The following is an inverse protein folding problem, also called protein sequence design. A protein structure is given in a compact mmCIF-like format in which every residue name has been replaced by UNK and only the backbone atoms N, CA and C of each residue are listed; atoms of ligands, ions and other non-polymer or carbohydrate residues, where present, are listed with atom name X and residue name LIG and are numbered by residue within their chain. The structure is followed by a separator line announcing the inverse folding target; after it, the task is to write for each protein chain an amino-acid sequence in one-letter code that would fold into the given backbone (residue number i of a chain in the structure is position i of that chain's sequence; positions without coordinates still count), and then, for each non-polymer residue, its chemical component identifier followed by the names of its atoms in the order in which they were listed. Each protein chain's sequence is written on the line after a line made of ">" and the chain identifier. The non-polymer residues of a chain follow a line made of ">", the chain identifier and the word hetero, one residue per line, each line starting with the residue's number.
data_IF_081611594705
#
_entry.id   IF_081611594705
#
_cell.length_a   1.000
_cell.length_b   1.000
_cell.length_c   1.000
_cell.angle_alpha   90.00
_cell.angle_beta   90.00
_cell.angle_gamma   90.00
#
_symmetry.space_group_name_H-M   'P 1'
#
loop_
_entity.id
_entity.type
_entity.pdbx_description
1 polymer ?
#
# COMPACT_ATOMS: atom_id res chain seq x y z
N UNK A 1 -12.61 -5.36 -9.23
CA UNK A 1 -13.22 -4.53 -9.88
C UNK A 1 -13.54 -3.57 -8.93
N UNK A 2 -12.87 -2.30 -9.07
CA UNK A 2 -12.99 -0.79 -8.18
C UNK A 2 -14.13 -0.40 -8.71
N UNK A 3 -15.05 -0.44 -8.27
CA UNK A 3 -16.34 0.50 -8.74
C UNK A 3 -16.21 2.13 -8.52
N UNK A 4 -16.09 2.80 -9.75
CA UNK A 4 -16.24 3.53 -10.30
C UNK A 4 -17.25 4.78 -9.24
N UNK A 5 -16.93 6.09 -8.82
CA UNK A 5 -17.32 6.88 -8.03
C UNK A 5 -19.24 7.10 -8.35
N UNK A 6 -19.27 6.95 -9.41
CA UNK A 6 -21.10 6.86 -10.45
C UNK A 6 -21.33 5.61 -9.19
N UNK A 7 -21.04 4.62 -9.75
CA UNK A 7 -21.40 3.08 -8.74
C UNK A 7 -21.87 2.95 -7.62
N UNK A 8 -20.34 3.89 -6.63
CA UNK A 8 -20.74 3.93 -5.01
C UNK A 8 -21.96 5.25 -4.52
N UNK A 9 -22.48 5.93 -5.45
CA UNK A 9 -23.32 6.97 -5.20
C UNK A 9 -24.36 6.33 -5.32
N UNK A 10 -24.90 5.57 -6.54
CA UNK A 10 -25.97 4.31 -6.81
C UNK A 10 -26.36 3.62 -5.72
N UNK A 11 -25.23 3.42 -5.38
CA UNK A 11 -25.24 2.26 -3.92
C UNK A 11 -25.61 2.54 -2.62
N UNK A 12 -25.28 3.34 -2.70
CA UNK A 12 -25.28 4.87 -0.99
C UNK A 12 -26.62 5.38 -1.39
N UNK A 13 -27.39 5.51 -2.58
CA UNK A 13 -28.86 5.93 -2.60
C UNK A 13 -29.91 5.10 -2.24
N UNK A 14 -29.23 3.73 -2.10
CA UNK A 14 -30.47 2.77 -1.69
C UNK A 14 -30.56 2.52 -0.15
N UNK A 15 -28.97 3.11 0.89
CA UNK A 15 -28.98 2.47 2.21
C UNK A 15 -30.43 2.88 3.16
N UNK A 16 -31.61 3.51 2.57
CA UNK A 16 -32.90 3.62 3.24
C UNK A 16 -33.84 2.40 3.28
N UNK A 17 -33.19 1.70 2.00
CA UNK A 17 -34.23 0.66 1.92
C UNK A 17 -33.77 -0.52 3.23
N UNK A 18 -32.37 -0.31 4.12
CA UNK A 18 -31.64 -1.16 4.28
C UNK A 18 -32.62 -1.54 5.50
N UNK A 19 -33.52 -0.58 6.52
CA UNK A 19 -34.61 -0.42 7.03
C UNK A 19 -35.14 -2.07 7.56
N UNK A 20 -36.03 -2.12 6.11
CA UNK A 20 -36.81 -3.35 5.39
C UNK A 20 -36.22 -4.88 5.89
N UNK A 21 -34.58 -4.82 6.07
CA UNK A 21 -34.52 -6.27 6.03
C UNK A 21 -33.79 -6.30 7.12
N UNK A 22 -33.57 -7.85 7.60
CA UNK A 22 -33.39 -8.69 8.97
C UNK A 22 -32.05 -8.09 9.42
N UNK A 23 -31.59 -8.13 10.74
CA UNK A 23 -30.65 -7.31 11.46
C UNK A 23 -29.10 -7.85 10.31
N UNK A 24 -29.20 -9.30 10.01
CA UNK A 24 -28.00 -9.89 9.87
C UNK A 24 -27.26 -9.72 8.17
N UNK A 25 -28.86 -9.51 7.61
CA UNK A 25 -28.63 -9.12 6.13
C UNK A 25 -28.30 -7.58 5.77
N UNK A 26 -28.82 -6.68 7.04
CA UNK A 26 -28.60 -5.27 7.16
C UNK A 26 -26.90 -4.89 7.67
N UNK A 27 -26.25 -5.86 8.24
CA UNK A 27 -24.92 -5.65 8.78
C UNK A 27 -24.19 -6.19 7.69
N UNK A 28 -24.54 -6.96 6.69
CA UNK A 28 -24.10 -7.61 5.74
C UNK A 28 -23.63 -6.83 4.81
N UNK A 29 -24.63 -6.09 4.30
CA UNK A 29 -25.27 -4.93 3.43
C UNK A 29 -24.18 -3.65 3.98
N UNK A 30 -24.13 -3.58 5.15
CA UNK A 30 -23.21 -2.26 5.77
C UNK A 30 -22.25 -2.48 5.67
N UNK A 31 -21.30 -3.45 6.08
CA UNK A 31 -19.84 -3.93 5.92
C UNK A 31 -19.50 -3.43 4.79
N UNK A 32 -20.05 -3.76 3.66
CA UNK A 32 -19.78 -4.17 1.92
C UNK A 32 -19.95 -2.36 1.70
N UNK A 33 -21.25 -1.92 1.90
CA UNK A 33 -21.37 -0.31 1.56
C UNK A 33 -20.34 0.18 2.51
N UNK A 34 -20.04 0.65 3.51
CA UNK A 34 -19.19 1.45 4.19
C UNK A 34 -17.77 1.54 3.54
N UNK A 35 -17.19 1.02 2.73
CA UNK A 35 -15.53 1.64 2.43
C UNK A 35 -16.07 1.98 0.50
N UNK A 36 -17.35 1.64 0.05
CA UNK A 36 -17.88 3.08 -0.75
C UNK A 36 -18.37 4.68 0.07
N UNK A 37 -18.60 4.43 1.30
CA UNK A 37 -19.15 5.78 2.04
C UNK A 37 -18.02 6.58 2.30
N UNK A 38 -16.90 5.88 2.81
CA UNK A 38 -15.24 6.52 2.94
C UNK A 38 -14.41 6.72 1.72
N UNK A 39 -14.83 6.15 0.50
CA UNK A 39 -14.05 6.94 -0.66
C UNK A 39 -14.59 8.19 -1.36
N UNK A 40 -16.35 8.22 -0.99
CA UNK A 40 -16.84 9.27 -1.61
C UNK A 40 -17.06 10.35 -0.50
N UNK A 41 -16.35 10.17 0.63
CA UNK A 41 -16.71 11.22 2.39
C UNK A 41 -17.91 11.67 2.31
N UNK A 42 -18.80 10.66 2.77
CA UNK A 42 -20.44 10.07 2.89
C UNK A 42 -20.16 10.33 4.41
N UNK A 43 -20.20 11.11 5.34
CA UNK A 43 -20.00 11.29 6.78
C UNK A 43 -21.46 10.41 7.16
N UNK A 44 -22.82 10.71 6.77
CA UNK A 44 -24.02 10.51 6.95
C UNK A 44 -23.94 8.83 6.98
N UNK A 45 -23.57 8.25 5.48
CA UNK A 45 -23.75 6.96 5.68
C UNK A 45 -22.25 6.13 6.58
N UNK A 46 -21.55 7.10 6.15
CA UNK A 46 -20.54 5.82 7.36
C UNK A 46 -20.64 6.04 8.63
N UNK A 47 -21.40 6.84 9.45
CA UNK A 47 -22.20 7.35 10.98
C UNK A 47 -23.07 6.17 11.02
N UNK A 48 -23.66 6.17 9.57
CA UNK A 48 -25.49 5.06 9.57
C UNK A 48 -24.86 3.45 9.53
N UNK A 49 -24.23 3.16 8.45
CA UNK A 49 -23.16 1.87 8.71
C UNK A 49 -22.49 1.06 9.84
N UNK A 50 -21.61 2.57 10.54
CA UNK A 50 -21.37 2.37 11.96
C UNK A 50 -22.26 1.62 12.72
N UNK A 51 -23.39 2.06 12.65
CA UNK A 51 -24.73 2.12 13.66
C UNK A 51 -24.90 0.93 13.83
N UNK A 52 -25.27 0.60 12.25
CA UNK A 52 -26.18 -0.51 11.63
C UNK A 52 -24.84 -1.77 12.47
N UNK A 53 -23.93 -1.77 12.10
CA UNK A 53 -22.64 -2.74 12.82
C UNK A 53 -23.07 -2.86 14.27
N UNK A 54 -23.39 -1.98 15.18
CA UNK A 54 -23.24 -2.06 16.36
C UNK A 54 -24.24 -2.15 16.77
N UNK A 55 -25.95 -2.33 16.33
CA UNK A 55 -26.78 -2.72 16.72
C UNK A 55 -27.51 -3.81 16.68
N UNK A 56 -26.56 -4.87 15.80
CA UNK A 56 -26.74 -6.26 15.60
C UNK A 56 -26.65 -6.59 17.20
N UNK A 57 -27.75 -7.36 17.32
CA UNK A 57 -27.51 -8.64 18.70
C UNK A 57 -26.55 -9.89 18.16
N UNK A 58 -25.23 -9.60 17.88
CA UNK A 58 -24.32 -10.47 17.25
C UNK A 58 -23.08 -10.44 18.25
N UNK A 59 -22.63 -11.50 17.95
CA UNK A 59 -21.31 -11.88 19.30
C UNK A 59 -20.25 -11.15 19.12
N UNK A 60 -19.03 -11.16 20.12
CA UNK A 60 -18.25 -10.72 20.26
C UNK A 60 -17.17 -10.75 19.10
N UNK A 61 -17.92 -10.57 17.81
CA UNK A 61 -16.74 -10.83 16.43
C UNK A 61 -16.85 -9.66 15.70
N UNK A 62 -18.05 -8.55 16.11
CA UNK A 62 -18.00 -7.44 15.46
C UNK A 62 -17.22 -6.21 16.05
N UNK A 63 -16.68 -6.25 17.49
CA UNK A 63 -16.22 -5.14 17.87
C UNK A 63 -14.89 -4.22 17.14
N UNK A 64 -14.26 -5.10 16.97
CA UNK A 64 -12.93 -5.20 15.81
C UNK A 64 -13.03 -4.17 14.74
N UNK A 65 -14.64 -5.18 13.78
CA UNK A 65 -15.33 -3.71 12.82
C UNK A 65 -15.44 -2.85 13.68
N UNK A 66 -16.33 -2.43 14.29
CA UNK A 66 -17.08 -1.02 15.18
C UNK A 66 -15.43 -0.37 15.34
N UNK A 67 -14.21 -0.94 15.76
CA UNK A 67 -13.02 -0.16 16.03
C UNK A 67 -12.16 0.53 15.22
N UNK A 68 -12.14 -0.31 13.98
CA UNK A 68 -11.49 0.07 12.81
C UNK A 68 -12.25 0.85 12.05
N UNK A 69 -13.72 1.04 11.93
CA UNK A 69 -14.73 2.12 11.19
C UNK A 69 -14.55 3.78 12.17
N UNK A 70 -14.96 3.36 13.12
CA UNK A 70 -14.30 4.43 14.27
C UNK A 70 -13.42 5.04 14.19
N UNK A 71 -11.87 4.36 14.29
CA UNK A 71 -10.77 5.00 14.14
C UNK A 71 -10.48 5.74 12.72
N UNK A 72 -11.17 4.84 11.38
CA UNK A 72 -10.98 5.80 10.23
C UNK A 72 -11.73 6.61 10.12
N UNK A 73 -12.83 6.87 10.93
CA UNK A 73 -14.08 8.30 10.52
C UNK A 73 -12.68 8.88 11.66
N UNK A 74 -12.40 8.87 12.72
CA UNK A 74 -11.55 9.80 13.45
C UNK A 74 -10.02 10.59 12.38
N UNK A 75 -9.62 9.47 11.66
CA UNK A 75 -8.23 9.60 10.47
C UNK A 75 -9.32 10.76 9.58
N UNK A 76 -10.32 10.66 8.76
CA UNK A 76 -10.69 11.16 8.00
C UNK A 76 -11.69 12.78 8.41
N UNK A 77 -11.33 12.88 9.93
CA UNK A 77 -12.00 14.16 10.44
C UNK A 77 -10.77 14.68 11.07
N UNK A 78 -9.57 14.34 10.73
CA UNK A 78 -8.25 14.91 11.24
C UNK A 78 -7.62 14.54 12.26
N UNK A 79 -7.83 13.64 12.93
CA UNK A 79 -7.69 13.54 14.65
C UNK A 79 -6.74 11.69 14.91
N UNK A 80 -5.49 12.03 13.72
CA UNK A 80 -4.68 10.70 14.18
C UNK A 80 -4.25 10.01 15.22
N UNK A 81 -3.87 10.75 16.05
CA UNK A 81 -3.79 10.45 17.61
C UNK A 81 -4.99 9.59 18.16
N UNK A 82 -6.05 10.20 18.02
CA UNK A 82 -7.42 9.60 18.79
C UNK A 82 -7.14 8.20 17.17
N UNK A 83 -7.50 8.42 16.83
CA UNK A 83 -7.95 7.11 15.20
C UNK A 83 -6.66 5.95 15.74
N UNK A 84 -5.28 6.65 16.04
CA UNK A 84 -4.17 5.28 16.46
C UNK A 84 -4.90 4.47 17.39
N UNK A 85 -4.99 5.27 18.80
CA UNK A 85 -6.07 4.51 19.89
C UNK A 85 -7.11 4.08 19.92
N UNK A 86 -8.04 3.77 18.46
CA UNK A 86 -9.16 3.03 18.49
C UNK A 86 -8.52 1.83 17.60
N UNK A 87 -8.19 2.47 16.49
CA UNK A 87 -7.06 1.28 15.31
C UNK A 87 -6.38 0.13 16.68
N UNK A 88 -5.75 0.71 17.72
CA UNK A 88 -5.00 -0.19 18.82
C UNK A 88 -5.93 -1.61 19.12
N UNK A 89 -7.20 -1.28 19.43
CA UNK A 89 -7.84 -1.96 19.81
C UNK A 89 -8.65 -3.00 18.70
N UNK A 90 -8.72 -2.74 17.36
CA UNK A 90 -8.99 -4.03 16.41
C UNK A 90 -7.64 -4.51 16.06
N UNK A 91 -6.29 -3.49 16.15
CA UNK A 91 -5.08 -4.62 16.26
C UNK A 91 -4.96 -6.08 16.83
N UNK A 92 -5.40 -5.98 18.22
CA UNK A 92 -5.08 -6.31 18.80
C UNK A 92 -6.35 -7.66 19.18
N UNK A 93 -7.29 -7.00 18.49
CA UNK A 93 -8.41 -8.49 18.65
C UNK A 93 -7.81 -9.73 17.93
N UNK A 94 -8.95 -10.79 17.81
CA UNK A 94 -9.04 -12.01 17.31
C UNK A 94 -9.10 -11.90 16.08
N UNK A 95 -9.13 -11.04 15.40
CA UNK A 95 -9.76 -10.77 13.66
C UNK A 95 -8.68 -10.65 13.40
N UNK A 96 -7.94 -11.76 12.40
CA UNK A 96 -7.01 -11.50 11.57
C UNK A 96 -7.08 -10.34 10.57
N UNK A 97 -7.87 -10.08 10.00
CA UNK A 97 -8.72 -9.10 9.22
C UNK A 97 -8.24 -7.85 9.65
N UNK A 98 -9.08 -7.51 9.87
CA UNK A 98 -9.42 -5.92 10.97
C UNK A 98 -7.88 -5.94 11.65
N UNK A 99 -7.31 -6.58 12.60
CA UNK A 99 -5.84 -6.24 13.13
C UNK A 99 -4.97 -6.41 12.33
N UNK A 100 -5.34 -7.02 10.39
CA UNK A 100 -3.57 -6.64 9.95
C UNK A 100 -4.44 -5.31 9.06
N UNK A 101 -5.74 -5.06 8.90
CA UNK A 101 -6.14 -3.95 8.04
C UNK A 101 -5.65 -2.52 9.29
N UNK A 102 -5.65 -2.66 10.66
CA UNK A 102 -5.75 -1.52 11.28
C UNK A 102 -4.12 -1.56 11.58
N UNK A 103 -3.59 -2.19 11.62
CA UNK A 103 -1.75 -2.15 11.69
C UNK A 103 -0.78 -1.23 10.49
N UNK A 104 -1.74 -1.89 9.70
CA UNK A 104 -1.08 -0.97 8.27
C UNK A 104 -1.54 0.14 8.04
N UNK A 105 -3.01 0.61 9.15
CA UNK A 105 -3.50 2.27 9.30
C UNK A 105 -2.38 2.54 10.43
N UNK A 106 -2.06 2.24 11.08
CA UNK A 106 -1.58 2.98 12.43
C UNK A 106 -0.29 3.52 11.93
N UNK A 107 0.35 2.15 11.28
CA UNK A 107 2.31 2.53 10.87
C UNK A 107 1.80 3.62 9.37
N UNK A 108 0.92 3.99 8.59
CA UNK A 108 0.98 5.08 7.85
C UNK A 108 0.29 6.33 8.52
N UNK A 109 -0.27 6.15 9.18
CA UNK A 109 -0.60 7.83 10.04
C UNK A 109 0.84 7.49 10.60
N UNK A 110 1.81 7.08 11.65
CA UNK A 110 2.48 7.43 12.27
C UNK A 110 4.15 7.95 11.30
N UNK A 111 3.72 6.99 9.77
CA UNK A 111 4.58 7.54 8.90
C UNK A 111 4.76 9.30 8.37
N UNK A 112 3.08 8.99 8.35
CA UNK A 112 2.76 10.86 7.86
C UNK A 112 2.50 11.99 8.85
N UNK A 113 3.10 11.49 10.35
CA UNK A 113 3.23 11.87 11.40
C UNK A 113 4.68 12.23 11.88
N UNK A 114 5.56 11.47 10.80
CA UNK A 114 6.87 11.28 11.37
C UNK A 114 7.18 10.84 12.82
N UNK A 115 6.32 10.19 13.72
CA UNK A 115 6.32 9.49 14.62
C UNK A 115 7.16 7.78 14.73
N UNK A 116 7.71 7.45 13.60
CA UNK A 116 8.64 6.27 12.83
C UNK A 116 9.58 6.74 12.36
N UNK A 117 10.59 5.91 12.33
CA UNK A 117 11.13 5.88 11.52
C UNK A 117 11.25 4.71 10.43
N UNK A 118 11.83 5.24 9.40
CA UNK A 118 11.58 4.07 8.23
C UNK A 118 12.11 2.82 8.27
N UNK A 119 13.35 2.64 9.15
CA UNK A 119 13.37 1.08 9.10
C UNK A 119 12.70 0.00 10.21
N UNK A 120 12.09 1.09 10.91
CA UNK A 120 10.82 0.69 12.26
C UNK A 120 9.44 0.10 11.28
N UNK A 121 9.03 1.51 10.23
CA UNK A 121 8.36 1.27 9.33
C UNK A 121 7.87 -0.17 8.69
N UNK A 122 9.15 -0.16 7.79
CA UNK A 122 9.63 -1.45 7.17
C UNK A 122 9.25 -3.00 7.64
N UNK A 123 10.01 -2.70 9.07
CA UNK A 123 9.93 -3.91 9.89
C UNK A 123 8.73 -4.21 10.23
N UNK A 124 7.36 -3.50 10.54
CA UNK A 124 6.22 -3.70 10.79
C UNK A 124 5.65 -4.37 9.46
N UNK A 125 5.91 -3.76 8.37
CA UNK A 125 5.02 -4.14 7.25
C UNK A 125 5.76 -5.52 6.64
N UNK A 126 6.82 -5.68 6.96
CA UNK A 126 7.70 -7.02 6.93
C UNK A 126 6.67 -8.28 7.61
N UNK A 127 6.47 -7.73 9.11
CA UNK A 127 5.39 -9.11 10.05
C UNK A 127 4.10 -8.55 8.76
N UNK A 128 3.66 -7.94 8.38
CA UNK A 128 2.23 -8.01 7.97
C UNK A 128 2.24 -8.41 5.99
N UNK A 129 3.49 -8.57 5.61
CA UNK A 129 3.81 -9.71 4.34
C UNK A 129 3.36 -10.50 4.47
N UNK A 130 3.34 -11.19 5.70
CA UNK A 130 2.73 -12.80 6.02
C UNK A 130 1.46 -13.35 6.91
N UNK A 131 0.59 -11.96 7.22
CA UNK A 131 -0.46 -11.89 7.85
C UNK A 131 -1.27 -12.22 7.23
N UNK A 132 -2.53 -12.41 7.61
CA UNK A 132 -3.69 -12.55 6.69
C UNK A 132 -4.15 -11.14 5.79
N UNK A 133 -4.46 -11.26 4.52
CA UNK A 133 -4.66 -10.46 3.43
C UNK A 133 -5.77 -11.14 2.21
N UNK A 134 -6.40 -10.52 1.53
CA UNK A 134 -6.70 -10.97 0.64
C UNK A 134 -5.31 -10.15 -0.54
N UNK A 135 -5.61 -10.55 -2.08
CA UNK A 135 -4.76 -10.24 -3.01
C UNK A 135 -4.51 -8.46 -2.93
N UNK A 136 -6.03 -7.67 -2.83
CA UNK A 136 -5.71 -6.30 -2.92
C UNK A 136 -4.93 -5.83 -1.70
N UNK A 137 -5.49 -6.21 -0.95
CA UNK A 137 -4.16 -5.73 0.68
C UNK A 137 -2.87 -6.18 0.48
N UNK A 138 -2.53 -7.26 -0.48
CA UNK A 138 -0.92 -7.65 -0.07
C UNK A 138 -0.49 -6.75 -1.49
N UNK A 139 -0.65 -6.41 -2.90
CA UNK A 139 -0.52 -5.67 -3.41
C UNK A 139 -0.10 -4.09 -2.63
N UNK A 140 -1.17 -3.42 -2.29
CA UNK A 140 -1.35 -2.26 -1.51
C UNK A 140 -0.10 -2.24 -0.15
N UNK A 141 -0.11 -3.37 0.21
CA UNK A 141 0.95 -3.22 1.34
C UNK A 141 2.24 -3.58 1.32
N UNK A 142 2.62 -4.45 -0.40
CA UNK A 142 4.01 -4.46 -1.05
C UNK A 142 4.31 -2.98 -1.73
N UNK A 143 3.08 -2.28 -2.49
CA UNK A 143 3.54 -1.21 -2.74
C UNK A 143 4.05 -0.06 -1.50
N UNK A 144 3.27 0.06 -0.05
CA UNK A 144 3.69 0.70 0.43
C UNK A 144 4.83 0.68 1.24
N UNK A 145 5.57 -0.43 1.62
CA UNK A 145 6.95 -1.44 1.67
C UNK A 145 7.42 -0.93 0.52
N UNK A 146 8.00 -0.82 -0.54
CA UNK A 146 8.22 -0.25 -1.61
C UNK A 146 8.96 1.13 -1.62
N UNK A 147 7.70 1.69 -1.56
CA UNK A 147 8.19 3.17 -1.06
C UNK A 147 8.94 3.70 0.06
N UNK A 148 9.14 3.02 1.58
CA UNK A 148 9.25 2.73 2.62
C UNK A 148 11.24 2.55 2.22
N UNK A 149 11.21 1.51 1.65
CA UNK A 149 12.57 1.04 0.83
C UNK A 149 12.99 2.21 -0.42
N UNK A 150 12.54 2.26 -0.99
CA UNK A 150 12.88 3.66 -1.48
C UNK A 150 13.12 4.91 -1.02
N UNK A 151 12.36 5.56 -0.20
CA UNK A 151 13.18 6.88 1.19
C UNK A 151 14.07 6.38 1.64
N UNK A 152 14.17 4.87 2.24
CA UNK A 152 15.39 4.54 2.85
C UNK A 152 16.59 4.15 1.80
N UNK A 153 16.55 4.46 0.92
CA UNK A 153 17.51 4.09 -0.32
C UNK A 153 18.06 2.90 -0.44
N UNK A 154 17.02 2.13 0.13
CA UNK A 154 17.52 0.47 0.04
C UNK A 154 16.34 0.10 -1.49
N UNK A 155 17.35 0.52 -2.88
CA UNK A 155 16.43 0.56 -4.20
C UNK A 155 16.17 -0.76 -4.51
N UNK A 156 17.12 -1.85 -4.67
CA UNK A 156 17.07 -3.54 -4.46
C UNK A 156 16.03 -3.99 -3.66
N UNK A 157 16.03 -3.88 -2.34
CA UNK A 157 14.18 -4.33 -1.95
C UNK A 157 12.93 -3.69 -2.62
N UNK A 158 13.26 -2.21 -2.99
CA UNK A 158 12.30 -1.60 -2.97
C UNK A 158 11.56 -2.36 -4.41
N UNK A 159 12.88 -2.95 -5.60
CA UNK A 159 12.44 -3.25 -6.83
C UNK A 159 11.73 -4.82 -6.64
N UNK A 160 12.70 -5.36 -5.73
CA UNK A 160 11.96 -7.07 -5.33
C UNK A 160 10.64 -6.71 -4.73
N UNK A 161 10.19 -5.72 -3.99
CA UNK A 161 9.01 -5.97 -3.48
C UNK A 161 7.99 -5.44 -4.77
N UNK A 162 8.30 -4.56 -5.42
CA UNK A 162 7.12 -4.66 -6.74
C UNK A 162 7.32 -5.69 -7.54
N UNK A 163 7.73 -6.12 -7.49
CA UNK A 163 8.53 -7.24 -8.35
C UNK A 163 7.33 -8.54 -7.93
N UNK A 164 7.50 -8.87 -6.52
CA UNK A 164 6.40 -9.55 -6.08
C UNK A 164 5.05 -9.56 -6.15
N UNK A 165 4.94 -7.75 -5.60
CA UNK A 165 3.85 -7.51 -5.87
C UNK A 165 2.90 -7.68 -7.38
N UNK A 166 3.70 -7.12 -8.40
CA UNK A 166 3.57 -7.41 -9.92
C UNK A 166 3.06 -8.62 -10.04
N UNK A 167 4.06 -10.57 -9.42
CA UNK A 167 3.48 -11.63 -9.79
C UNK A 167 1.88 -11.71 -8.96
N UNK A 168 1.61 -11.28 -8.37
CA UNK A 168 0.26 -11.39 -7.82
C UNK A 168 -0.94 -10.66 -8.13
N UNK A 169 -0.94 -9.89 -9.55
CA UNK A 169 -1.92 -8.96 -9.59
C UNK A 169 -2.41 -9.57 -11.31
N UNK A 170 -3.08 -8.91 -11.83
CA UNK A 170 -4.06 -8.98 -13.07
C UNK A 170 -2.96 -8.29 -13.90
N UNK A 171 -3.33 -8.65 -15.23
CA UNK A 171 -2.21 -8.16 -16.41
C UNK A 171 -2.40 -6.32 -16.74
N UNK A 172 -3.35 -5.86 -16.03
CA UNK A 172 -3.66 -4.07 -15.88
C UNK A 172 -2.65 -3.60 -14.69
N UNK A 173 -3.04 -4.16 -13.91
CA UNK A 173 -2.70 -3.86 -12.68
C UNK A 173 -0.50 -4.31 -13.14
N UNK A 174 -0.45 -5.39 -13.49
CA UNK A 174 0.96 -5.55 -13.75
C UNK A 174 1.66 -4.72 -14.59
N UNK A 175 0.99 -3.92 -15.54
CA UNK A 175 1.56 -2.90 -16.52
C UNK A 175 1.40 -1.60 -15.02
N UNK A 176 0.42 -1.62 -14.74
CA UNK A 176 0.83 -0.10 -13.59
C UNK A 176 2.09 -0.38 -12.79
N UNK A 177 2.25 -1.43 -12.10
CA UNK A 177 3.22 -2.00 -11.26
C UNK A 177 4.43 -1.79 -11.89
N UNK A 178 4.68 -2.25 -13.02
CA UNK A 178 5.97 -2.19 -14.04
C UNK A 178 6.33 -0.83 -14.53
N UNK A 179 5.53 0.33 -15.15
CA UNK A 179 5.22 1.46 -15.14
C UNK A 179 6.29 2.09 -13.35
N UNK A 180 5.81 1.74 -12.33
CA UNK A 180 6.59 2.28 -11.31
C UNK A 180 7.97 1.47 -11.09
N UNK A 181 7.97 0.61 -11.63
CA UNK A 181 9.63 -0.18 -11.04
C UNK A 181 10.18 0.50 -12.50
N UNK A 182 9.52 0.77 -13.53
CA UNK A 182 10.80 1.56 -14.74
C UNK A 182 10.67 3.11 -13.92
N UNK A 183 10.17 3.84 -13.54
CA UNK A 183 10.22 5.09 -13.24
C UNK A 183 11.29 5.39 -12.15
N UNK A 184 11.14 4.09 -11.11
CA UNK A 184 11.94 3.38 -9.97
C UNK A 184 13.19 3.27 -10.42
N UNK A 185 13.70 2.69 -11.25
CA UNK A 185 14.69 2.54 -12.14
C UNK A 185 15.21 3.82 -12.73
N UNK A 186 14.72 4.49 -13.53
CA UNK A 186 14.88 6.01 -14.21
C UNK A 186 15.28 6.68 -12.91
N UNK A 187 14.91 6.90 -11.66
CA UNK A 187 15.30 7.55 -10.79
C UNK A 187 16.73 7.24 -9.92
N UNK A 188 16.97 5.69 -10.14
CA UNK A 188 18.12 5.06 -9.32
C UNK A 188 19.70 5.59 -10.42
N UNK A 189 19.31 5.22 -12.28
CA UNK A 189 20.11 5.12 -13.06
C UNK A 189 20.23 6.97 -13.54
N UNK A 190 19.26 7.49 -13.84
CA UNK A 190 19.14 8.46 -14.54
C UNK A 190 18.87 9.62 -14.34
N UNK A 191 18.30 9.89 -12.56
CA UNK A 191 18.27 11.04 -11.81
C UNK A 191 19.82 11.15 -10.67
N UNK A 192 20.50 10.13 -10.89
CA UNK A 192 21.69 9.75 -10.02
C UNK A 192 21.38 9.70 -8.48
N UNK A 193 20.23 8.97 -8.07
CA UNK A 193 19.76 8.43 -7.24
C UNK A 193 20.69 7.26 -6.18
N UNK A 194 21.46 6.62 -7.53
CA UNK A 194 22.60 5.71 -6.88
C UNK A 194 23.81 6.47 -6.91
N UNK A 195 24.25 7.70 -6.97
CA UNK A 195 25.66 8.36 -6.43
C UNK A 195 26.14 8.31 -5.44
N UNK A 196 25.34 7.43 -3.97
CA UNK A 196 25.68 7.23 -2.68
C UNK A 196 26.01 5.57 -2.85
N UNK A 197 25.46 4.99 -3.71
CA UNK A 197 25.70 3.01 -4.31
C UNK A 197 27.17 3.04 -4.60
N UNK A 198 28.05 1.78 -3.81
CA UNK A 198 29.26 1.60 -4.40
C UNK A 198 28.87 0.65 -6.12
N UNK A 199 29.64 1.33 -7.38
CA UNK A 199 29.84 1.37 -8.37
C UNK A 199 29.55 -0.92 -8.37
N UNK A 200 29.63 -1.37 -7.74
CA UNK A 200 29.57 -2.74 -7.59
C UNK A 200 28.38 -3.54 -7.74
N UNK A 201 27.51 -2.64 -6.21
CA UNK A 201 26.05 -3.00 -5.78
C UNK A 201 25.57 -2.39 -7.13
N UNK A 202 25.53 -1.19 -7.84
CA UNK A 202 25.05 -0.25 -8.72
C UNK A 202 24.69 -1.65 -9.97
N UNK A 203 25.53 -2.05 -10.42
CA UNK A 203 25.97 -2.81 -11.43
C UNK A 203 25.16 -4.00 -11.50
N UNK A 204 25.28 -5.01 -10.52
CA UNK A 204 24.43 -5.88 -9.54
C UNK A 204 22.73 -5.53 -10.12
N UNK A 205 22.67 -4.54 -9.05
CA UNK A 205 21.02 -4.03 -9.37
C UNK A 205 20.78 -3.84 -10.91
N UNK A 206 21.28 -3.18 -12.01
CA UNK A 206 21.46 -2.89 -12.66
C UNK A 206 20.95 -4.47 -13.68
N UNK A 207 21.95 -5.49 -13.40
CA UNK A 207 21.87 -6.94 -14.46
C UNK A 207 20.76 -7.32 -13.90
N UNK A 208 20.12 -7.57 -12.55
CA UNK A 208 18.80 -8.36 -12.82
C UNK A 208 17.76 -7.73 -12.78
N UNK A 209 17.67 -5.99 -12.89
CA UNK A 209 16.77 -5.64 -13.45
C UNK A 209 17.07 -4.71 -14.93
N UNK A 210 17.31 -5.39 -15.03
CA UNK A 210 18.21 -4.70 -16.58
C UNK A 210 16.76 -5.06 -18.69
N UNK A 211 15.98 -5.66 -17.72
CA UNK A 211 15.03 -5.72 -18.55
C UNK A 211 13.90 -4.36 -18.61
N UNK A 212 13.92 -3.73 -17.36
CA UNK A 212 13.32 -2.22 -17.36
C UNK A 212 14.21 -1.46 -18.17
N UNK A 213 15.28 -1.23 -18.62
CA UNK A 213 16.43 -0.18 -19.27
C UNK A 213 15.44 0.18 -20.61
N UNK A 214 15.60 -1.10 -21.28
CA UNK A 214 14.46 -0.92 -22.82
C UNK A 214 13.17 -0.34 -22.93
N UNK A 215 12.57 -0.39 -21.27
CA UNK A 215 11.03 0.35 -21.29
C UNK A 215 11.12 1.70 -21.22
N UNK A 216 12.49 2.48 -20.64
CA UNK A 216 13.22 3.57 -20.26
C UNK A 216 12.72 4.57 -21.54
N UNK A 217 12.50 5.66 -21.44
CA UNK A 217 12.60 6.77 -22.41
C UNK A 217 14.03 7.27 -22.38
N UNK A 218 15.08 7.21 -20.98
CA UNK A 218 16.51 7.48 -20.93
C UNK A 218 17.06 6.24 -21.10
N UNK A 219 16.92 5.26 -21.70
CA UNK A 219 17.47 4.06 -21.98
C UNK A 219 19.13 4.45 -22.44
N UNK A 220 19.39 5.01 -23.45
CA UNK A 220 20.72 5.18 -23.55
C UNK A 220 21.70 6.65 -22.35
N UNK A 221 20.91 7.19 -21.70
CA UNK A 221 21.76 7.99 -20.93
C UNK A 221 22.00 7.20 -19.73
N UNK A 222 21.34 6.55 -19.48
CA UNK A 222 21.44 5.64 -18.45
C UNK A 222 22.88 4.27 -18.64
N UNK A 223 22.45 3.87 -19.54
CA UNK A 223 23.72 2.82 -20.18
C UNK A 223 24.66 4.03 -19.81
N UNK A 224 24.70 4.88 -21.04
CA UNK A 224 25.81 5.95 -20.48
C UNK A 224 26.62 6.37 -19.12
N UNK A 225 25.97 6.78 -18.14
CA UNK A 225 26.20 6.80 -17.00
C UNK A 225 26.67 5.78 -16.15
N UNK A 226 26.03 4.49 -16.20
CA UNK A 226 26.41 3.38 -15.67
C UNK A 226 27.65 2.84 -16.32
N UNK A 227 28.12 2.99 -17.50
CA UNK A 227 29.62 2.59 -18.06
C UNK A 227 30.32 3.76 -17.12
N UNK A 228 30.03 4.74 -17.66
CA UNK A 228 31.20 6.00 -17.42
C UNK A 228 31.50 5.36 -15.64
N UNK A 229 30.38 5.36 -14.50
CA UNK A 229 31.10 4.87 -13.30
C UNK A 229 31.96 4.17 -13.30
N UNK A 230 31.66 3.01 -14.22
CA UNK A 230 32.48 1.80 -14.19
C UNK A 230 33.88 2.22 -14.30
N UNK A 231 33.98 3.19 -15.43
CA UNK A 231 34.82 3.22 -15.87
C UNK A 231 35.88 4.45 -14.73
N UNK A 232 35.20 4.82 -13.91
CA UNK A 232 35.81 5.96 -12.74
C UNK A 232 36.46 4.78 -12.00
N UNK A 233 36.01 3.59 -11.60
CA UNK A 233 36.47 2.93 -10.56
C UNK A 233 37.21 1.72 -11.11
N UNK A 234 37.67 1.80 -12.66
CA UNK A 234 38.68 0.75 -13.17
C UNK A 234 38.15 -0.93 -13.35
N UNK A 235 36.67 -0.93 -13.48
CA UNK A 235 35.85 -1.87 -14.22
C UNK A 235 35.38 -1.62 -15.28
N UNK A 236 36.71 -1.10 -16.75
CA UNK A 236 36.60 -1.85 -17.97
C UNK A 236 36.14 -2.97 -18.78
N UNK A 237 36.40 -3.49 -18.46
CA UNK A 237 35.66 -5.09 -18.95
C UNK A 237 34.69 -4.99 -18.37
N UNK A 238 33.91 -4.79 -17.38
CA UNK A 238 32.36 -4.39 -17.55
C UNK A 238 31.87 -3.65 -17.70
N UNK A 239 32.33 -2.14 -17.72
CA UNK A 239 31.95 -1.16 -18.84
C UNK A 239 32.15 -1.30 -20.06
N UNK A 240 32.60 -2.16 -20.99
CA UNK A 240 32.04 -2.92 -22.37
C UNK A 240 31.33 -3.48 -22.39
N UNK A 241 30.97 -4.34 -21.48
CA UNK A 241 29.72 -5.36 -21.62
C UNK A 241 28.25 -4.86 -21.26
N UNK A 242 28.12 -3.83 -21.09
CA UNK A 242 26.75 -2.91 -20.51
C UNK A 242 25.99 -2.85 -21.85
#
# INVERSE_FOLDING_TARGET
>A
LSPKAEDNQELLSYTYMLKNYPDEIRRRIALVAIEPAFMVNDDLNIQNYIDIIRDSNSPLDQEPAINYYNARKLELMGYPLNAIREYRYAANSSSAYFSSLARRRIVNIQRRTNTISLDKAAAEYEKLRYAWGDREFKIGLLEELAEIYTQNKEYYKALETLEEAREHTTTEEKNRLTKKMVSLFEDIYYNNQDDNIPALKSLALYQDYSWLAPMSEHYNAIVQKLADRLVAVDLLGRAYNI
#
